data_IF_420481399989
#
_entry.id   IF_420481399989
#
_cell.length_a   1.000
_cell.length_b   1.000
_cell.length_c   1.000
_cell.angle_alpha   90.00
_cell.angle_beta   90.00
_cell.angle_gamma   90.00
#
_symmetry.space_group_name_H-M   'P 1'
#
loop_
_entity.id
_entity.type
_entity.pdbx_description
1 polymer ?
#
# COMPACT_ATOMS: atom_id res chain seq x y z
N UNK A 1 11.42 39.72 -41.43
CA UNK A 1 10.58 38.81 -41.79
C UNK A 1 11.22 38.10 -40.30
N UNK A 2 10.56 37.52 -39.13
CA UNK A 2 10.86 36.99 -38.07
C UNK A 2 10.85 35.73 -38.47
N UNK A 3 11.58 35.26 -37.63
CA UNK A 3 11.53 33.69 -37.23
C UNK A 3 12.66 33.54 -35.98
N UNK A 4 11.98 33.88 -34.87
CA UNK A 4 12.39 33.23 -33.66
C UNK A 4 12.44 32.07 -33.29
N UNK A 5 12.82 31.06 -32.99
CA UNK A 5 12.79 29.79 -32.71
C UNK A 5 11.85 29.85 -31.27
N UNK A 6 10.70 29.73 -31.42
CA UNK A 6 10.23 29.21 -29.89
C UNK A 6 10.75 27.36 -29.31
N UNK A 7 11.95 27.66 -28.43
CA UNK A 7 12.56 26.78 -28.20
C UNK A 7 11.72 25.93 -27.17
N UNK A 8 11.19 24.29 -27.39
CA UNK A 8 10.35 23.78 -26.41
C UNK A 8 10.85 23.76 -25.63
N UNK A 9 10.23 24.27 -24.60
CA UNK A 9 10.34 24.12 -23.10
C UNK A 9 9.87 22.84 -22.55
N UNK A 10 10.59 21.35 -22.68
CA UNK A 10 10.86 20.34 -22.15
C UNK A 10 10.14 20.61 -20.66
N UNK A 11 8.64 20.29 -20.60
CA UNK A 11 8.04 20.24 -19.10
C UNK A 11 8.57 19.33 -18.75
N UNK A 12 9.49 19.65 -17.05
CA UNK A 12 10.13 18.69 -16.31
C UNK A 12 8.59 17.51 -15.59
N UNK A 13 8.87 16.20 -15.82
CA UNK A 13 8.12 15.80 -15.08
C UNK A 13 7.91 15.88 -13.71
N UNK A 14 7.01 15.72 -13.34
CA UNK A 14 6.68 16.12 -11.51
C UNK A 14 7.13 15.01 -10.61
N UNK A 15 8.40 15.19 -9.75
CA UNK A 15 9.24 14.63 -9.06
C UNK A 15 8.10 13.35 -8.35
N UNK A 16 8.73 11.82 -8.81
CA UNK A 16 7.86 11.06 -8.25
C UNK A 16 7.60 10.65 -6.88
N UNK A 17 6.38 10.25 -5.96
CA UNK A 17 6.56 10.69 -4.41
C UNK A 17 7.83 9.93 -3.99
N UNK A 18 8.74 9.02 -4.10
CA UNK A 18 9.44 8.51 -3.03
C UNK A 18 10.39 9.03 -3.97
N UNK A 19 10.91 10.14 -5.01
CA UNK A 19 12.08 10.77 -5.59
C UNK A 19 13.16 11.52 -4.34
N UNK A 20 12.56 12.02 -3.42
CA UNK A 20 13.06 12.57 -2.57
C UNK A 20 13.81 11.41 -1.50
N UNK A 21 12.76 10.99 -1.21
CA UNK A 21 13.19 9.61 -0.43
C UNK A 21 14.46 8.78 -0.96
N UNK A 22 14.02 8.39 -1.99
CA UNK A 22 15.42 7.86 -3.19
C UNK A 22 16.59 8.44 -3.03
N UNK A 23 16.90 10.01 -3.14
CA UNK A 23 17.37 10.92 -3.18
C UNK A 23 18.53 11.06 -1.83
N UNK A 24 17.46 10.77 -0.93
CA UNK A 24 18.78 10.92 0.68
C UNK A 24 18.89 9.14 0.75
N UNK A 25 18.34 8.09 0.61
CA UNK A 25 19.00 6.72 0.89
C UNK A 25 20.06 6.44 -0.06
N UNK A 26 20.50 6.99 -1.18
CA UNK A 26 21.55 6.65 -1.60
C UNK A 26 22.31 7.59 -1.09
N UNK A 27 22.42 9.28 -0.58
CA UNK A 27 23.61 9.73 0.79
C UNK A 27 23.72 9.00 1.50
N UNK A 28 22.86 8.52 2.23
CA UNK A 28 23.20 7.80 3.48
C UNK A 28 24.03 6.44 3.23
N UNK A 29 23.69 5.71 2.06
CA UNK A 29 24.72 4.62 1.38
C UNK A 29 25.89 4.83 1.44
N UNK A 30 26.18 6.05 0.90
CA UNK A 30 27.89 6.70 0.91
C UNK A 30 28.70 6.17 2.14
N UNK A 31 27.95 6.26 2.98
CA UNK A 31 28.53 6.14 4.78
C UNK A 31 28.26 4.85 5.64
N UNK A 32 26.56 4.44 5.53
CA UNK A 32 26.24 3.53 6.20
C UNK A 32 25.66 2.10 5.26
N UNK A 33 25.43 1.35 5.92
CA UNK A 33 24.65 0.24 4.84
C UNK A 33 23.29 0.57 5.36
N UNK A 34 22.19 0.66 4.04
CA UNK A 34 21.08 0.37 4.47
C UNK A 34 20.28 -0.96 4.17
N UNK A 35 19.80 -1.76 5.44
CA UNK A 35 19.46 -3.15 5.53
C UNK A 35 17.85 -3.27 5.18
N UNK A 36 17.37 -1.88 5.84
CA UNK A 36 15.52 -1.85 5.36
C UNK A 36 15.36 -0.86 5.54
N UNK A 37 14.25 -0.72 4.58
CA UNK A 37 13.27 0.59 4.29
C UNK A 37 12.00 0.83 4.90
N UNK A 38 11.05 1.25 5.53
CA UNK A 38 9.88 1.30 6.39
C UNK A 38 9.30 2.13 5.08
N UNK A 39 8.26 1.87 4.59
CA UNK A 39 7.06 2.88 4.25
C UNK A 39 5.52 2.03 3.78
N UNK A 40 4.91 2.68 3.35
CA UNK A 40 3.43 2.36 3.39
C UNK A 40 3.54 1.58 2.36
N UNK A 41 2.89 0.65 2.17
CA UNK A 41 2.12 -0.17 0.78
C UNK A 41 0.97 -1.40 1.21
N UNK A 42 0.20 -0.95 0.41
CA UNK A 42 -1.25 -2.09 0.65
C UNK A 42 -1.83 -1.97 -0.92
N UNK A 43 -3.02 -3.15 -0.74
CA UNK A 43 -3.65 -2.90 -1.64
C UNK A 43 -4.44 -1.77 -2.33
N UNK A 44 -4.22 -0.68 -1.15
CA UNK A 44 -4.95 0.74 -1.54
C UNK A 44 -3.91 1.45 -1.48
N UNK A 45 -2.73 1.42 -1.71
CA UNK A 45 -1.83 2.26 -1.41
C UNK A 45 -0.92 1.63 -2.37
N UNK A 46 -0.11 1.78 -3.25
CA UNK A 46 0.52 1.24 -4.44
C UNK A 46 1.66 1.98 -4.80
N UNK A 47 1.79 3.26 -4.04
CA UNK A 47 2.92 4.05 -4.75
C UNK A 47 4.00 3.38 -4.40
N UNK A 48 4.87 2.82 -3.87
CA UNK A 48 5.90 2.31 -3.58
C UNK A 48 6.11 1.21 -4.24
N UNK A 49 5.33 0.83 -5.40
CA UNK A 49 5.62 -0.14 -6.25
C UNK A 49 6.27 0.48 -7.23
N UNK A 50 6.15 2.10 -7.62
CA UNK A 50 6.47 2.49 -9.16
C UNK A 50 8.21 2.59 -8.97
N UNK A 51 8.17 2.93 -7.49
CA UNK A 51 9.92 2.78 -7.90
C UNK A 51 10.62 2.43 -6.16
N UNK A 52 10.25 2.22 -4.96
CA UNK A 52 10.76 2.58 -3.30
C UNK A 52 11.01 1.02 -3.51
N UNK A 53 10.26 -0.32 -3.86
CA UNK A 53 9.87 -1.64 -3.81
C UNK A 53 10.60 -2.52 -4.60
N UNK A 54 11.00 -1.51 -6.10
CA UNK A 54 12.16 -1.95 -6.81
C UNK A 54 13.33 -1.61 -6.53
N UNK A 55 13.76 -0.45 -6.01
CA UNK A 55 14.64 0.20 -5.65
C UNK A 55 15.79 -0.85 -4.68
N UNK A 56 14.65 -1.05 -3.44
CA UNK A 56 15.39 -2.14 -2.11
C UNK A 56 15.53 -3.73 -2.79
N UNK A 57 14.72 -3.99 -3.67
CA UNK A 57 14.98 -5.52 -4.62
C UNK A 57 16.64 -5.27 -4.93
N UNK A 58 16.79 -4.21 -5.69
CA UNK A 58 17.62 -4.19 -7.02
C UNK A 58 19.26 -3.90 -5.98
N UNK A 59 19.09 -3.64 -4.65
CA UNK A 59 20.26 -3.24 -3.87
C UNK A 59 20.00 -4.18 -2.68
N UNK A 60 19.12 -5.33 -2.09
CA UNK A 60 18.50 -6.80 -1.90
C UNK A 60 19.23 -5.99 0.09
N UNK A 61 17.86 -4.45 -0.04
CA UNK A 61 17.47 -4.40 0.95
C UNK A 61 16.26 -5.06 1.26
N UNK A 62 15.90 -4.95 2.40
CA UNK A 62 14.57 -4.86 2.92
C UNK A 62 13.37 -3.83 3.10
N UNK A 63 12.34 -4.41 2.46
CA UNK A 63 11.01 -3.54 2.47
C UNK A 63 9.72 -3.92 3.39
N UNK A 64 10.01 -3.18 4.56
CA UNK A 64 8.92 -3.22 5.78
C UNK A 64 7.61 -2.39 5.07
N UNK A 65 6.90 -3.90 4.93
CA UNK A 65 5.40 -2.87 4.01
C UNK A 65 4.57 -2.18 5.91
N UNK A 66 4.87 -1.12 5.82
CA UNK A 66 3.82 -0.32 6.61
C UNK A 66 2.59 0.21 6.24
N UNK A 67 1.53 -0.24 6.90
CA UNK A 67 0.00 -0.20 7.08
C UNK A 67 -0.52 -1.17 6.30
N UNK A 68 -0.16 -2.24 6.18
CA UNK A 68 -0.17 -3.37 5.13
C UNK A 68 -2.09 -3.79 4.92
N UNK A 69 -2.73 -3.34 6.17
CA UNK A 69 -4.50 -3.43 6.19
C UNK A 69 -4.87 -2.66 6.31
N UNK A 70 -4.46 -1.08 5.94
CA UNK A 70 -4.68 0.08 5.35
C UNK A 70 -5.71 0.71 6.91
N UNK A 71 -4.52 0.59 7.92
CA UNK A 71 -5.33 1.42 8.93
C UNK A 71 -6.69 0.38 9.35
N UNK A 72 -6.60 -0.81 9.19
CA UNK A 72 -7.75 -1.68 9.84
C UNK A 72 -8.89 -2.08 8.23
N UNK A 73 -9.37 -0.63 7.28
CA UNK A 73 -10.05 -0.36 6.01
C UNK A 73 -9.98 -1.86 5.71
N UNK A 74 -8.61 -2.44 4.98
CA UNK A 74 -9.39 -3.57 4.34
C UNK A 74 -9.13 -4.82 5.02
N UNK A 75 -9.37 -4.86 5.93
CA UNK A 75 -10.03 -6.37 6.98
C UNK A 75 -11.55 -6.71 6.80
N UNK A 76 -12.57 -5.36 6.29
CA UNK A 76 -13.99 -5.39 6.00
C UNK A 76 -14.70 -5.19 7.20
N UNK A 77 -14.24 -5.09 8.39
CA UNK A 77 -14.84 -4.94 9.39
C UNK A 77 -15.43 -3.49 9.68
N UNK A 78 -14.58 -2.33 9.15
CA UNK A 78 -15.29 -0.99 9.54
C UNK A 78 -16.58 -0.93 8.64
N UNK A 79 -17.69 -0.33 9.02
CA UNK A 79 -18.80 -0.03 8.76
C UNK A 79 -18.75 2.16 8.78
N UNK A 80 -19.00 2.28 7.59
CA UNK A 80 -18.95 3.86 6.65
C UNK A 80 -20.21 4.52 7.98
N UNK A 81 -19.62 5.72 8.22
CA UNK A 81 -20.31 6.38 8.91
C UNK A 81 -20.71 6.32 10.68
N UNK A 82 -20.30 5.20 11.24
CA UNK A 82 -19.78 5.03 12.65
C UNK A 82 -19.05 5.56 13.18
N UNK A 83 -18.21 6.49 12.73
CA UNK A 83 -17.05 7.37 13.06
C UNK A 83 -15.81 6.71 14.03
N UNK A 84 -14.93 7.34 14.47
CA UNK A 84 -13.71 7.50 15.47
C UNK A 84 -13.83 8.05 16.36
N UNK A 85 -13.13 7.43 17.61
CA UNK A 85 -12.74 8.46 18.85
C UNK A 85 -11.81 9.43 18.21
N UNK A 86 -12.20 10.62 19.01
CA UNK A 86 -11.38 12.07 18.40
C UNK A 86 -9.43 11.71 18.91
N UNK A 87 -9.03 11.24 19.39
CA UNK A 87 -7.81 10.61 19.53
C UNK A 87 -6.99 9.90 18.49
N UNK A 88 -7.92 8.78 18.01
CA UNK A 88 -8.21 8.31 16.63
C UNK A 88 -7.59 8.75 15.15
N UNK A 89 -6.37 8.17 14.78
CA UNK A 89 -5.63 9.15 13.72
C UNK A 89 -6.70 8.96 12.30
N UNK A 90 -7.39 7.53 12.34
CA UNK A 90 -8.47 7.80 11.29
C UNK A 90 -10.04 8.74 11.37
N UNK A 91 -9.90 9.43 12.51
CA UNK A 91 -10.70 10.36 12.56
C UNK A 91 -10.52 11.62 11.98
N UNK A 92 -9.06 11.65 11.30
CA UNK A 92 -8.92 13.01 10.74
C UNK A 92 -8.03 12.77 9.25
N UNK A 93 -8.74 11.51 8.72
CA UNK A 93 -7.74 10.94 7.45
C UNK A 93 -9.06 11.19 6.63
N UNK A 94 -8.63 11.72 5.68
CA UNK A 94 -9.40 12.12 4.63
C UNK A 94 -9.71 10.12 3.81
N UNK A 95 -9.93 9.22 4.01
CA UNK A 95 -10.03 8.15 3.64
C UNK A 95 -10.91 7.83 4.10
N UNK A 96 -10.85 8.51 5.85
CA UNK A 96 -11.86 7.70 6.63
C UNK A 96 -13.21 8.52 6.69
N UNK A 97 -13.41 9.08 6.19
CA UNK A 97 -14.89 10.12 6.05
C UNK A 97 -15.58 9.05 5.36
N UNK A 98 -17.21 9.34 6.30
CA UNK A 98 -18.25 8.13 5.40
C UNK A 98 -18.20 7.90 3.77
N UNK A 99 -17.71 9.52 3.09
CA UNK A 99 -18.22 9.13 1.67
C UNK A 99 -16.60 8.53 0.93
N UNK A 100 -15.96 8.99 1.66
CA UNK A 100 -14.64 8.03 1.00
C UNK A 100 -14.53 6.93 1.50
N UNK A 101 -15.04 6.20 2.79
CA UNK A 101 -15.48 5.00 3.12
C UNK A 101 -15.88 4.06 2.13
N UNK A 102 -17.85 4.88 1.43
CA UNK A 102 -18.29 4.44 0.92
C UNK A 102 -17.56 3.96 -0.39
N UNK A 103 -16.80 5.11 -1.13
CA UNK A 103 -16.30 5.23 -2.50
C UNK A 103 -15.17 3.80 -2.44
N UNK A 104 -14.59 3.62 -1.00
CA UNK A 104 -13.49 2.86 -1.34
C UNK A 104 -14.17 1.12 -1.48
N UNK A 105 -15.60 0.78 -0.97
CA UNK A 105 -16.15 -0.20 -0.76
C UNK A 105 -15.51 -1.60 -2.06
N UNK A 106 -15.35 -1.31 -3.04
CA UNK A 106 -15.52 -1.74 -4.27
C UNK A 106 -14.25 -2.49 -3.68
N UNK A 107 -12.96 -1.70 -3.52
CA UNK A 107 -11.96 -2.30 -2.68
C UNK A 107 -11.72 -4.02 -1.94
N UNK A 108 -12.77 -3.61 -1.04
CA UNK A 108 -13.21 -4.69 0.27
C UNK A 108 -14.07 -5.84 -0.32
N UNK A 109 -15.02 -5.20 -1.00
CA UNK A 109 -15.58 -6.39 -2.11
C UNK A 109 -14.90 -7.09 -2.59
N UNK A 110 -13.64 -6.82 -3.69
CA UNK A 110 -12.96 -7.27 -4.30
C UNK A 110 -11.97 -8.56 -2.90
N UNK A 111 -11.22 -8.02 -2.78
CA UNK A 111 -10.89 -8.91 -1.18
C UNK A 111 -11.73 -9.86 -0.36
N UNK A 112 -12.73 -9.65 -0.17
CA UNK A 112 -13.79 -10.49 0.22
C UNK A 112 -13.99 -11.71 -0.89
N UNK A 113 -14.07 -11.50 -2.07
CA UNK A 113 -14.45 -12.72 -3.27
C UNK A 113 -13.31 -13.36 -3.32
N UNK A 114 -12.21 -12.56 -3.43
CA UNK A 114 -10.34 -14.05 -3.20
C UNK A 114 -10.98 -14.66 -2.06
N UNK A 115 -11.27 -13.55 -1.45
CA UNK A 115 -11.02 -14.42 0.51
C UNK A 115 -12.00 -15.83 0.31
N UNK A 116 -13.43 -15.19 0.02
CA UNK A 116 -14.03 -16.90 -0.26
C UNK A 116 -13.59 -17.69 -0.84
N UNK A 117 -12.77 -17.76 -2.42
CA UNK A 117 -11.72 -18.93 -2.61
C UNK A 117 -11.25 -19.52 -2.49
N UNK A 118 -10.80 -18.73 -0.86
CA UNK A 118 -9.03 -19.23 -0.21
C UNK A 118 -9.89 -20.20 1.48
N UNK A 119 -11.00 -19.74 1.29
CA UNK A 119 -11.86 -19.75 2.60
C UNK A 119 -10.98 -18.79 3.90
N UNK A 120 -10.59 -17.57 3.48
CA UNK A 120 -9.46 -17.17 4.18
C UNK A 120 -10.52 -15.88 4.30
N UNK A 121 -9.45 -14.78 5.16
CA UNK A 121 -10.08 -13.48 5.63
C UNK A 121 -10.24 -12.52 4.83
N UNK A 122 -10.55 -10.99 4.08
CA UNK A 122 -10.27 -9.97 3.34
C UNK A 122 -9.04 -9.73 4.19
N UNK A 123 -8.66 -9.64 5.50
CA UNK A 123 -7.06 -9.34 5.82
C UNK A 123 -6.46 -9.94 5.19
N UNK A 124 -5.93 -11.13 5.47
CA UNK A 124 -5.22 -12.23 5.03
C UNK A 124 -4.94 -12.55 3.36
N UNK A 125 -6.01 -12.51 2.46
CA UNK A 125 -5.85 -11.70 1.41
C UNK A 125 -4.79 -10.51 0.87
N UNK A 126 -5.00 -9.19 1.70
CA UNK A 126 -4.52 -8.25 1.82
C UNK A 126 -3.12 -8.38 2.21
N UNK A 127 -2.79 -9.26 3.55
CA UNK A 127 -1.02 -9.39 3.97
C UNK A 127 -1.04 -9.83 2.83
N UNK A 128 -1.42 -11.24 2.45
CA UNK A 128 -0.55 -12.55 1.39
C UNK A 128 -0.41 -11.51 -0.23
N UNK A 129 -1.13 -11.06 -0.52
CA UNK A 129 -0.82 -9.90 -1.59
C UNK A 129 0.32 -9.10 -1.08
N UNK A 130 0.55 -8.35 -0.38
CA UNK A 130 1.99 -7.96 0.15
C UNK A 130 2.84 -8.36 -0.32
N UNK A 131 2.65 -9.78 0.69
CA UNK A 131 4.23 -10.69 0.74
C UNK A 131 4.19 -11.12 -0.53
N UNK A 132 3.74 -11.09 -1.53
CA UNK A 132 3.56 -11.82 -3.54
C UNK A 132 4.42 -10.35 -3.90
N UNK A 133 4.69 -9.12 -3.59
CA UNK A 133 5.57 -7.94 -4.17
C UNK A 133 6.88 -8.47 -4.31
N UNK A 134 7.37 -9.18 -3.70
CA UNK A 134 8.88 -9.92 -3.07
C UNK A 134 9.33 -10.45 -2.04
N UNK A 135 10.27 -11.55 -2.33
CA UNK A 135 10.91 -12.29 -0.74
C UNK A 135 11.90 -11.08 -0.05
N UNK A 136 11.98 -9.49 -0.55
CA UNK A 136 12.21 -8.72 0.44
C UNK A 136 11.37 -7.83 0.85
N UNK A 137 10.12 -8.05 0.44
CA UNK A 137 8.82 -7.21 1.48
C UNK A 137 8.44 -8.49 2.86
N UNK A 138 8.52 -7.89 3.68
CA UNK A 138 8.37 -8.11 4.81
C UNK A 138 6.68 -7.30 5.31
N UNK A 139 5.64 -7.36 5.31
CA UNK A 139 3.92 -7.10 6.14
C UNK A 139 4.32 -6.65 7.53
N UNK A 140 3.78 -5.65 8.19
CA UNK A 140 3.75 -4.98 9.10
C UNK A 140 2.54 -4.73 9.94
N UNK A 141 1.78 -6.06 9.73
CA UNK A 141 0.45 -5.57 10.62
C UNK A 141 0.23 -5.62 12.08
N UNK A 142 -0.13 -4.56 12.48
CA UNK A 142 -0.30 -4.15 13.84
C UNK A 142 -1.43 -5.16 14.68
N UNK A 143 -1.57 -5.55 15.53
CA UNK A 143 -2.30 -6.52 16.67
C UNK A 143 -2.14 -6.16 18.11
N UNK A 144 -3.42 -6.25 18.71
CA UNK A 144 -3.55 -5.85 20.28
C UNK A 144 -4.33 -7.35 20.85
N UNK A 145 -4.26 -8.35 19.79
CA UNK A 145 -4.58 -9.74 20.14
C UNK A 145 -4.40 -10.36 19.72
N UNK A 146 -3.98 -11.96 20.61
CA UNK A 146 -3.62 -12.99 20.02
C UNK A 146 -3.77 -13.56 18.77
N UNK A 147 -5.53 -13.89 18.72
CA UNK A 147 -5.95 -14.51 17.44
C UNK A 147 -5.65 -13.46 15.92
N UNK A 148 -5.74 -12.21 16.18
CA UNK A 148 -5.22 -11.56 15.48
C UNK A 148 -3.78 -11.55 14.67
N UNK A 149 -3.32 -11.83 15.76
CA UNK A 149 -1.77 -12.21 15.20
C UNK A 149 -1.75 -13.40 14.78
N UNK A 150 -2.49 -14.62 15.16
CA UNK A 150 -2.52 -15.56 14.36
C UNK A 150 -2.95 -15.99 13.39
N UNK A 151 -4.05 -15.35 12.78
CA UNK A 151 -5.04 -14.52 11.87
C UNK A 151 -3.90 -14.05 10.51
N UNK A 152 -3.32 -12.86 11.00
CA UNK A 152 -2.46 -12.43 10.33
C UNK A 152 -1.08 -13.08 9.92
N UNK A 153 -0.53 -14.18 10.75
CA UNK A 153 0.32 -14.97 10.86
C UNK A 153 0.20 -16.07 9.35
N UNK A 154 -0.79 -16.47 9.03
CA UNK A 154 -1.84 -17.84 8.53
C UNK A 154 -1.76 -17.35 7.20
N UNK A 155 -1.56 -15.85 6.91
CA UNK A 155 -1.40 -15.07 5.17
C UNK A 155 -0.15 -15.41 4.42
N UNK A 156 0.70 -15.69 5.60
CA UNK A 156 2.46 -16.39 4.71
C UNK A 156 1.65 -17.62 4.27
N UNK A 157 0.77 -18.14 4.04
CA UNK A 157 0.75 -19.70 3.68
C UNK A 157 -0.84 -19.59 2.72
N UNK A 158 -1.23 -18.59 2.66
CA UNK A 158 -1.79 -18.40 1.18
C UNK A 158 -1.34 -18.34 0.30
N UNK A 159 -1.55 -18.99 -0.97
CA UNK A 159 -0.80 -18.73 -2.11
C UNK A 159 -2.03 -18.51 -2.67
N UNK A 160 -2.00 -17.15 -3.13
CA UNK A 160 -2.90 -16.37 -4.43
C UNK A 160 -2.38 -16.71 -6.03
N UNK A 161 -3.57 -16.91 -6.24
CA UNK A 161 -3.58 -17.61 -7.67
C UNK A 161 -3.33 -16.36 -9.00
N UNK A 162 -2.53 -16.76 -9.79
CA UNK A 162 -2.72 -15.57 -10.96
C UNK A 162 -3.89 -14.75 -11.18
N UNK A 163 -5.13 -15.86 -10.76
CA UNK A 163 -6.61 -15.13 -10.95
C UNK A 163 -7.03 -14.26 -9.87
N UNK A 164 -6.18 -14.19 -9.10
CA UNK A 164 -6.44 -13.58 -7.58
C UNK A 164 -5.70 -12.08 -7.71
N UNK A 165 -4.81 -12.44 -8.36
CA UNK A 165 -3.52 -11.23 -8.10
C UNK A 165 -4.28 -10.14 -9.57
N UNK A 166 -4.34 -11.29 -10.61
CA UNK A 166 -5.06 -10.25 -11.75
C UNK A 166 -6.46 -9.42 -11.01
N UNK A 167 -7.79 -10.12 -10.51
CA UNK A 167 -8.69 -9.43 -9.92
C UNK A 167 -8.03 -8.58 -9.07
N UNK A 168 -7.44 -8.20 -8.17
CA UNK A 168 -6.88 -7.72 -7.14
C UNK A 168 -6.88 -6.38 -7.86
N UNK A 169 -5.53 -6.65 -8.94
CA UNK A 169 -5.02 -5.84 -9.54
C UNK A 169 -6.04 -4.92 -10.54
N UNK A 170 -7.21 -5.26 -10.83
CA UNK A 170 -8.41 -4.64 -11.35
C UNK A 170 -9.21 -3.64 -10.04
N UNK A 171 -8.64 -3.58 -9.39
CA UNK A 171 -9.32 -2.48 -8.15
C UNK A 171 -9.12 -1.61 -8.57
N UNK A 172 -10.13 -0.43 -8.24
CA UNK A 172 -9.77 0.81 -8.66
C UNK A 172 -9.00 1.51 -7.77
N UNK A 173 -7.81 2.64 -8.20
CA UNK A 173 -7.20 3.46 -7.28
C UNK A 173 -8.34 3.89 -5.92
N UNK A 174 -7.69 3.94 -4.70
CA UNK A 174 -7.84 4.38 -3.49
C UNK A 174 -8.31 5.96 -3.92
N UNK A 175 -9.75 5.91 -3.02
CA UNK A 175 -9.49 7.48 -2.94
C UNK A 175 -9.65 8.38 -1.94
N UNK A 176 -8.78 9.91 -1.45
CA UNK A 176 -9.06 10.66 -0.04
C UNK A 176 -7.75 10.50 0.43
N UNK A 177 -6.46 10.40 -0.08
CA UNK A 177 -5.05 10.41 0.35
C UNK A 177 -4.69 12.05 0.43
N UNK A 178 -3.61 11.88 1.35
CA UNK A 178 -3.02 12.66 1.96
C UNK A 178 -2.50 13.46 0.59
N UNK A 179 -2.20 12.56 -0.37
CA UNK A 179 -1.77 13.27 -2.12
C UNK A 179 -2.43 13.82 -2.79
N UNK A 180 -3.90 13.56 -3.06
CA UNK A 180 -4.91 13.81 -3.82
C UNK A 180 -5.45 15.57 -3.35
#
# INVERSE_FOLDING_TARGET
>A
TAGAGTGAQGAAEAPGMHDTTLRQLERVQQVFPVSAVEAELSVWSREALASLVPWCEARGIGFFAAMPLGNGYLTGTLTPGEGFEPDDVRARHPRFTAEMMAANQPIVAGLRRVAARHGATPAQVALAWTLTRGRHVVALPGTKKERWALENASAAELALTERDLAEIAELPAAQGSWED
#
